data_IF_527638913756
#
_entry.id   IF_527638913756
#
_cell.length_a   1.000
_cell.length_b   1.000
_cell.length_c   1.000
_cell.angle_alpha   90.00
_cell.angle_beta   90.00
_cell.angle_gamma   90.00
#
_symmetry.space_group_name_H-M   'P 1'
#
loop_
_entity.id
_entity.type
_entity.pdbx_description
1 polymer ?
#
# COMPACT_ATOMS: atom_id res chain seq x y z
N UNK A 1 5.29 21.47 21.35
CA UNK A 1 6.00 20.57 20.64
C UNK A 1 7.28 19.70 22.17
N UNK A 2 6.85 18.42 22.13
CA UNK A 2 7.74 17.84 23.32
C UNK A 2 8.49 17.26 22.46
N UNK A 3 10.07 17.37 23.17
CA UNK A 3 11.21 16.73 22.69
C UNK A 3 11.60 15.51 22.70
N UNK A 4 10.41 14.10 22.82
CA UNK A 4 10.34 13.53 22.67
C UNK A 4 9.64 13.13 20.90
N UNK A 5 8.95 14.21 21.19
CA UNK A 5 8.53 14.09 19.32
C UNK A 5 8.93 14.49 18.36
N UNK A 6 10.02 15.37 18.44
CA UNK A 6 10.77 15.92 18.15
C UNK A 6 12.06 15.26 17.36
N UNK A 7 12.91 14.52 18.47
CA UNK A 7 13.94 13.72 18.47
C UNK A 7 12.97 12.19 17.69
N UNK A 8 11.83 11.70 17.96
CA UNK A 8 11.43 10.82 16.93
C UNK A 8 11.46 10.94 15.32
N UNK A 9 10.97 12.63 15.12
CA UNK A 9 10.88 13.15 13.83
C UNK A 9 12.41 13.26 13.30
N UNK A 10 13.10 13.76 14.16
CA UNK A 10 14.76 13.62 13.45
C UNK A 10 15.36 12.58 12.54
N UNK A 11 14.99 11.39 13.69
CA UNK A 11 15.47 10.22 13.89
C UNK A 11 14.88 9.08 12.46
N UNK A 12 13.58 9.84 12.51
CA UNK A 12 12.58 9.07 10.93
C UNK A 12 13.20 9.69 9.71
N UNK A 13 13.30 11.28 9.59
CA UNK A 13 14.12 11.98 8.37
C UNK A 13 15.22 11.55 8.13
N UNK A 14 16.33 11.25 8.94
CA UNK A 14 17.67 10.77 8.95
C UNK A 14 17.93 9.51 8.45
N UNK A 15 16.91 8.50 8.30
CA UNK A 15 16.43 7.17 7.36
C UNK A 15 15.75 7.25 6.78
N UNK A 16 15.09 7.92 5.44
CA UNK A 16 14.89 8.10 4.41
C UNK A 16 15.63 7.80 3.59
N UNK A 17 14.74 7.24 2.77
CA UNK A 17 15.25 6.40 1.21
C UNK A 17 15.36 7.08 0.39
N UNK A 18 15.58 8.52 -0.50
CA UNK A 18 15.31 9.58 -1.37
C UNK A 18 14.97 8.33 -2.89
N UNK A 19 15.73 7.50 -3.26
CA UNK A 19 15.97 6.54 -3.97
C UNK A 19 15.73 5.56 -4.19
N UNK A 20 14.40 5.44 -3.12
CA UNK A 20 13.23 4.23 -2.72
C UNK A 20 12.00 4.24 -2.91
N UNK A 21 10.98 3.95 -4.14
CA UNK A 21 10.16 4.49 -4.50
C UNK A 21 8.73 3.29 -4.39
N UNK A 22 7.61 3.30 -3.94
CA UNK A 22 6.64 2.10 -4.02
C UNK A 22 5.74 2.49 -5.22
N UNK A 23 5.61 1.83 -6.02
CA UNK A 23 4.53 1.55 -6.83
C UNK A 23 3.33 0.30 -6.75
N UNK A 24 2.02 0.83 -5.68
CA UNK A 24 0.83 -0.51 -6.07
C UNK A 24 0.06 -0.10 -7.37
N UNK A 25 -0.39 -1.16 -7.94
CA UNK A 25 -1.02 -1.47 -8.75
C UNK A 25 -2.02 -2.35 -8.32
N UNK A 26 -3.90 -1.64 -8.66
CA UNK A 26 -5.02 -2.30 -8.60
C UNK A 26 -5.10 -3.29 -7.43
N UNK A 27 -4.57 -2.50 -6.02
CA UNK A 27 -4.53 -3.27 -4.76
C UNK A 27 -5.95 -2.99 -4.61
N UNK A 28 -6.72 -4.38 -4.41
CA UNK A 28 -8.62 -4.73 -4.47
C UNK A 28 -9.04 -4.46 -2.99
N UNK A 29 -8.27 -4.61 -1.95
CA UNK A 29 -8.79 -3.85 -0.37
C UNK A 29 -7.88 -2.82 0.04
N UNK A 30 -9.22 -1.66 0.32
CA UNK A 30 -8.05 -0.43 1.06
C UNK A 30 -7.50 -0.41 2.45
N UNK A 31 -7.76 -1.58 2.89
CA UNK A 31 -6.93 -1.29 3.88
C UNK A 31 -5.49 -2.51 4.11
N UNK A 32 -5.22 -3.08 2.45
CA UNK A 32 -4.01 -3.17 2.41
C UNK A 32 -3.03 -2.06 1.91
N UNK A 33 -3.73 -1.06 1.35
CA UNK A 33 -2.93 -0.06 0.74
C UNK A 33 -2.44 0.98 2.54
N UNK A 34 -3.15 1.05 3.38
CA UNK A 34 -3.12 1.83 4.28
C UNK A 34 -2.07 1.37 5.23
N UNK A 35 -2.03 -0.35 4.73
CA UNK A 35 -1.08 -1.11 5.62
C UNK A 35 0.78 -0.57 5.22
N UNK A 36 0.50 -0.68 3.47
CA UNK A 36 1.66 -0.88 2.91
C UNK A 36 1.79 1.01 3.36
N UNK A 37 1.37 1.43 3.36
CA UNK A 37 1.70 3.47 3.82
C UNK A 37 2.41 3.49 5.03
N UNK A 38 2.13 2.51 6.09
CA UNK A 38 2.40 1.97 7.41
C UNK A 38 3.81 1.92 6.93
N UNK A 39 4.41 0.83 6.68
CA UNK A 39 5.39 -0.25 6.27
C UNK A 39 6.49 1.18 5.33
N UNK A 40 5.87 1.58 4.63
CA UNK A 40 6.85 2.04 3.98
C UNK A 40 7.37 3.30 5.06
N UNK A 41 6.35 4.47 5.96
CA UNK A 41 6.86 5.23 6.60
C UNK A 41 7.56 4.68 8.03
N UNK A 42 7.88 3.45 8.37
CA UNK A 42 8.63 2.88 8.88
C UNK A 42 9.96 2.31 8.81
N UNK A 43 10.19 1.63 7.45
CA UNK A 43 11.42 1.58 6.43
C UNK A 43 11.90 2.92 5.91
N UNK A 44 11.53 4.09 5.98
CA UNK A 44 12.02 5.18 5.19
C UNK A 44 11.39 5.47 3.82
N UNK A 45 10.25 4.76 3.26
CA UNK A 45 10.07 5.74 1.95
C UNK A 45 9.03 6.13 2.21
N UNK A 46 9.22 7.49 1.71
CA UNK A 46 8.49 8.75 1.66
C UNK A 46 7.48 8.33 0.10
N UNK A 47 7.87 8.21 -0.83
CA UNK A 47 7.23 8.57 -1.92
C UNK A 47 6.56 7.15 -2.14
N UNK A 48 5.15 7.33 -2.26
CA UNK A 48 3.94 5.90 -2.82
C UNK A 48 3.12 6.08 -3.84
N UNK A 49 3.60 5.51 -4.90
CA UNK A 49 1.72 5.91 -5.96
C UNK A 49 0.82 4.38 -5.85
N UNK A 50 -0.29 4.37 -6.34
CA UNK A 50 -1.03 3.88 -6.42
C UNK A 50 -1.97 4.01 -8.01
N UNK A 51 -2.11 3.30 -8.76
CA UNK A 51 -3.10 3.23 -9.85
C UNK A 51 -4.79 2.19 -9.46
N UNK A 52 -5.41 3.10 -9.46
CA UNK A 52 -6.97 2.54 -8.95
C UNK A 52 -7.36 1.72 -10.18
N UNK A 53 -8.13 0.85 -10.38
CA UNK A 53 -9.38 0.05 -11.69
C UNK A 53 -9.92 1.40 -11.97
N UNK A 54 -10.18 1.39 -13.14
CA UNK A 54 -11.45 2.17 -13.58
C UNK A 54 -12.71 1.91 -13.44
N UNK A 55 -12.62 0.61 -12.86
CA UNK A 55 -14.21 -0.19 -12.63
C UNK A 55 -14.17 -1.17 -11.13
N UNK A 56 -13.50 -0.44 -9.84
CA UNK A 56 -13.45 -1.01 -8.77
C UNK A 56 -14.52 -2.19 -8.81
N UNK A 57 -15.52 -2.46 -9.30
CA UNK A 57 -16.59 -3.22 -8.75
C UNK A 57 -16.48 -4.47 -9.60
N UNK A 58 -16.25 -4.22 -11.20
CA UNK A 58 -16.00 -5.40 -12.51
C UNK A 58 -15.31 -6.38 -11.64
N UNK A 59 -13.83 -5.85 -11.16
CA UNK A 59 -13.39 -7.15 -10.20
C UNK A 59 -13.71 -7.99 -9.42
N UNK A 60 -14.78 -8.06 -8.60
CA UNK A 60 -15.83 -8.37 -8.04
C UNK A 60 -16.40 -9.73 -8.42
N UNK A 61 -16.98 -8.84 -9.85
CA UNK A 61 -17.97 -9.90 -10.30
C UNK A 61 -17.16 -11.19 -10.98
N UNK A 62 -16.11 -11.68 -12.00
CA UNK A 62 -15.07 -12.06 -12.52
C UNK A 62 -14.71 -13.05 -11.58
N UNK A 63 -14.49 -12.51 -10.05
CA UNK A 63 -13.55 -13.65 -9.60
C UNK A 63 -14.66 -14.91 -8.82
N UNK A 64 -16.04 -14.36 -8.93
CA UNK A 64 -17.15 -15.24 -8.92
C UNK A 64 -17.10 -16.34 -9.72
N UNK A 65 -16.74 -15.83 -10.80
CA UNK A 65 -16.96 -16.92 -12.54
C UNK A 65 -15.46 -17.93 -12.34
N UNK A 66 -14.47 -17.38 -12.18
CA UNK A 66 -13.27 -17.87 -12.34
C UNK A 66 -13.15 -19.07 -11.48
N UNK A 67 -13.73 -18.45 -10.08
CA UNK A 67 -13.64 -19.85 -8.70
C UNK A 67 -14.37 -21.11 -9.11
N UNK A 68 -15.42 -20.95 -9.36
CA UNK A 68 -16.62 -21.45 -9.72
C UNK A 68 -16.37 -22.77 -10.64
N UNK A 69 -15.22 -22.14 -11.49
CA UNK A 69 -14.97 -23.68 -13.00
C UNK A 69 -13.35 -24.27 -12.58
N UNK A 70 -12.75 -24.05 -11.58
CA UNK A 70 -12.19 -24.90 -11.12
C UNK A 70 -12.04 -25.60 -10.12
N UNK A 71 -13.73 -26.23 -9.78
CA UNK A 71 -13.70 -26.97 -8.53
C UNK A 71 -14.93 -28.35 -8.93
N UNK A 72 -15.01 -28.02 -10.46
CA UNK A 72 -15.55 -29.51 -10.92
C UNK A 72 -14.80 -29.83 -12.16
N UNK A 73 -13.61 -30.83 -11.41
CA UNK A 73 -12.91 -31.76 -12.59
C UNK A 73 -12.53 -33.01 -11.20
#
# INVERSE_FOLDING_TARGET
MNSKRYERICEMLARRQPDLTVCMEQVHKPHNVSAVIRTADAVGVHEVHAVWPEQPDAYHGLRRRGQQQLGAG
#
